data_IF_145005738279
#
_entry.id   IF_145005738279
#
_cell.length_a   1.000
_cell.length_b   1.000
_cell.length_c   1.000
_cell.angle_alpha   90.00
_cell.angle_beta   90.00
_cell.angle_gamma   90.00
#
_symmetry.space_group_name_H-M   'P 1'
#
loop_
_entity.id
_entity.type
_entity.pdbx_description
1 polymer ?
#
# COMPACT_ATOMS: atom_id res chain seq x y z
N UNK A 1 13.66 -47.39 3.09
CA UNK A 1 14.50 -47.95 2.05
C UNK A 1 15.28 -46.55 1.21
N UNK A 2 15.85 -45.69 1.81
CA UNK A 2 17.34 -45.68 1.45
C UNK A 2 18.22 -45.77 0.16
N UNK A 3 18.82 -44.22 -0.19
CA UNK A 3 19.42 -43.95 -1.67
C UNK A 3 20.42 -44.67 -2.00
N UNK A 4 20.90 -44.62 -3.15
CA UNK A 4 22.17 -43.76 -3.82
C UNK A 4 21.76 -43.15 -4.66
N UNK A 5 22.22 -41.84 -5.31
CA UNK A 5 23.60 -41.37 -5.32
C UNK A 5 24.61 -41.97 -6.57
N UNK A 6 25.21 -40.69 -7.52
CA UNK A 6 25.96 -40.44 -8.21
C UNK A 6 25.94 -40.15 -9.85
N UNK A 7 26.30 -39.98 -10.34
CA UNK A 7 27.89 -38.99 -10.57
C UNK A 7 27.77 -38.58 -12.42
N UNK A 8 28.26 -37.40 -13.10
CA UNK A 8 29.53 -36.94 -13.26
C UNK A 8 29.35 -35.63 -14.28
N UNK A 9 30.19 -34.39 -13.64
CA UNK A 9 31.66 -34.15 -14.32
C UNK A 9 31.47 -33.59 -15.86
N UNK A 10 31.26 -32.78 -16.26
CA UNK A 10 32.52 -32.16 -17.58
C UNK A 10 32.31 -30.41 -17.51
N UNK A 11 33.27 -29.81 -17.18
CA UNK A 11 33.94 -28.54 -17.99
C UNK A 11 34.51 -28.82 -18.98
N UNK A 12 34.60 -27.41 -20.44
CA UNK A 12 35.80 -27.60 -20.84
C UNK A 12 36.11 -25.82 -20.72
N UNK A 13 37.28 -25.88 -20.63
CA UNK A 13 38.33 -24.62 -20.37
C UNK A 13 38.53 -24.52 -21.80
N UNK A 14 38.53 -23.16 -22.44
CA UNK A 14 38.89 -22.49 -23.64
C UNK A 14 40.18 -21.73 -23.52
N UNK A 15 41.54 -22.43 -24.26
CA UNK A 15 42.61 -22.06 -24.78
C UNK A 15 43.46 -21.04 -24.90
N UNK A 16 44.05 -20.36 -24.64
CA UNK A 16 44.73 -18.94 -24.34
C UNK A 16 46.14 -19.56 -26.01
N UNK A 17 45.44 -18.32 -26.47
CA UNK A 17 46.34 -18.15 -28.02
C UNK A 17 47.80 -16.87 -27.56
N UNK A 18 48.85 -17.57 -27.45
CA UNK A 18 50.42 -17.36 -27.59
C UNK A 18 50.21 -16.02 -28.81
N UNK A 19 50.64 -15.23 -28.39
CA UNK A 19 51.37 -14.53 -29.56
C UNK A 19 52.61 -13.78 -29.22
N UNK A 20 54.04 -14.56 -29.94
CA UNK A 20 55.77 -14.17 -29.42
C UNK A 20 56.14 -13.26 -30.60
N UNK A 21 56.21 -11.99 -30.30
CA UNK A 21 57.49 -11.47 -30.94
C UNK A 21 59.07 -11.84 -31.27
N UNK A 22 59.58 -12.25 -32.13
CA UNK A 22 61.05 -11.80 -32.30
C UNK A 22 61.70 -10.78 -31.51
N UNK A 23 62.49 -11.09 -31.11
CA UNK A 23 63.88 -10.00 -30.51
C UNK A 23 65.35 -10.16 -31.03
N UNK A 24 65.80 -9.17 -32.03
CA UNK A 24 66.71 -9.17 -32.32
C UNK A 24 67.79 -7.75 -31.77
N UNK A 25 68.68 -8.29 -31.48
CA UNK A 25 69.79 -7.46 -30.43
C UNK A 25 70.56 -6.04 -31.15
N UNK A 26 69.69 -5.05 -30.57
CA UNK A 26 70.64 -3.37 -31.05
C UNK A 26 71.60 -3.51 -29.72
N UNK A 27 72.72 -2.68 -30.65
CA UNK A 27 74.06 -2.08 -29.78
C UNK A 27 73.66 -1.03 -28.93
N UNK A 28 74.70 -1.21 -28.09
CA UNK A 28 74.09 -0.15 -26.55
C UNK A 28 73.98 1.28 -26.68
N UNK A 29 72.91 2.20 -26.72
CA UNK A 29 72.58 3.56 -26.69
C UNK A 29 72.53 3.91 -24.72
N UNK A 30 73.54 4.78 -25.13
CA UNK A 30 73.93 5.40 -23.84
C UNK A 30 72.41 6.24 -23.05
N UNK A 31 71.72 5.77 -21.83
CA UNK A 31 70.79 6.05 -21.79
C UNK A 31 71.11 7.35 -20.66
N UNK A 32 70.36 8.15 -20.62
CA UNK A 32 70.20 9.57 -19.82
C UNK A 32 70.00 9.25 -18.17
N UNK A 33 70.95 9.74 -17.57
CA UNK A 33 71.20 9.51 -16.34
C UNK A 33 70.12 9.25 -15.40
N UNK A 34 69.83 8.89 -14.19
CA UNK A 34 68.63 7.72 -13.60
C UNK A 34 67.77 9.44 -13.01
N UNK A 35 69.15 10.62 -12.39
CA UNK A 35 67.97 11.70 -12.05
C UNK A 35 67.73 12.56 -13.25
N UNK A 36 67.77 12.46 -14.63
CA UNK A 36 67.21 13.10 -15.35
C UNK A 36 65.39 12.57 -15.65
N UNK A 37 65.11 11.02 -15.49
CA UNK A 37 64.29 10.58 -15.88
C UNK A 37 63.22 10.41 -14.69
N UNK A 38 63.80 10.58 -13.54
CA UNK A 38 62.96 10.93 -11.88
C UNK A 38 62.32 12.17 -12.17
N UNK A 39 62.94 12.89 -12.60
CA UNK A 39 62.40 14.33 -12.86
C UNK A 39 61.10 14.72 -13.95
N UNK A 40 61.91 14.08 -14.88
CA UNK A 40 60.26 13.95 -16.30
C UNK A 40 58.96 13.05 -15.83
N UNK A 41 59.71 11.70 -14.57
CA UNK A 41 58.55 11.31 -14.30
C UNK A 41 57.63 11.86 -13.03
N UNK A 42 57.98 12.64 -12.56
CA UNK A 42 57.55 13.43 -11.62
C UNK A 42 56.25 14.75 -11.91
N UNK A 43 57.10 15.12 -13.16
CA UNK A 43 56.06 16.40 -14.07
C UNK A 43 54.47 15.58 -14.89
N UNK A 44 55.33 14.32 -15.37
CA UNK A 44 54.26 13.61 -15.78
C UNK A 44 53.22 12.80 -14.70
N UNK A 45 53.69 12.69 -13.61
CA UNK A 45 52.91 11.78 -12.66
C UNK A 45 51.64 13.18 -12.17
N UNK A 46 52.10 14.57 -11.84
CA UNK A 46 51.15 15.39 -11.35
C UNK A 46 50.67 15.65 -12.54
N UNK A 47 50.82 15.92 -14.08
CA UNK A 47 49.57 16.33 -14.81
C UNK A 47 48.86 14.46 -15.06
N UNK A 48 49.17 13.82 -15.27
CA UNK A 48 48.18 12.32 -14.73
C UNK A 48 47.17 12.67 -13.89
N UNK A 49 47.68 12.97 -12.18
CA UNK A 49 46.64 13.38 -11.28
C UNK A 49 45.98 14.77 -11.35
N UNK A 50 46.19 15.54 -12.29
CA UNK A 50 44.89 16.64 -12.26
C UNK A 50 44.22 16.20 -13.00
N UNK A 51 44.41 15.43 -14.40
CA UNK A 51 43.53 14.74 -15.28
C UNK A 51 42.65 13.69 -14.93
N UNK A 52 43.09 12.72 -13.70
CA UNK A 52 42.38 11.98 -13.44
C UNK A 52 41.51 12.86 -12.01
N UNK A 53 41.73 13.54 -11.14
CA UNK A 53 41.08 14.76 -10.63
C UNK A 53 39.97 15.13 -11.04
N UNK A 54 39.91 15.95 -12.19
CA UNK A 54 39.07 16.18 -13.18
C UNK A 54 37.65 15.71 -13.68
N UNK A 55 38.35 14.15 -14.01
CA UNK A 55 37.69 13.12 -14.76
C UNK A 55 36.56 12.51 -13.34
N UNK A 56 37.10 12.16 -12.27
CA UNK A 56 36.44 12.08 -11.28
C UNK A 56 35.24 13.11 -10.73
N UNK A 57 35.80 14.59 -10.71
CA UNK A 57 34.83 15.57 -10.71
C UNK A 57 34.05 15.08 -11.37
N UNK A 58 34.07 15.23 -12.84
CA UNK A 58 32.98 15.19 -13.83
C UNK A 58 31.96 14.25 -14.03
N UNK A 59 32.58 12.98 -13.38
CA UNK A 59 31.62 11.88 -12.82
C UNK A 59 30.56 12.32 -11.77
N UNK A 60 31.33 12.43 -10.48
CA UNK A 60 30.61 12.92 -9.42
C UNK A 60 29.29 13.59 -9.68
N UNK A 61 29.59 14.93 -10.52
CA UNK A 61 28.92 15.93 -11.03
C UNK A 61 27.41 15.93 -12.09
N UNK A 62 27.91 14.57 -12.47
CA UNK A 62 26.89 13.94 -13.73
C UNK A 62 25.87 13.30 -12.44
N UNK A 63 26.78 12.34 -11.88
CA UNK A 63 25.93 11.03 -10.96
C UNK A 63 25.10 12.38 -9.91
N UNK A 64 25.69 13.45 -9.15
CA UNK A 64 24.68 13.99 -8.73
C UNK A 64 23.53 14.64 -9.45
N UNK A 65 23.78 14.91 -10.51
CA UNK A 65 22.69 15.14 -11.81
C UNK A 65 21.70 14.78 -11.71
N UNK A 66 22.03 12.79 -12.13
CA UNK A 66 21.10 12.03 -11.75
C UNK A 66 20.38 12.00 -10.54
N UNK A 67 20.80 11.72 -9.80
CA UNK A 67 20.55 11.26 -8.59
C UNK A 67 19.15 12.85 -7.81
N UNK A 68 19.20 14.07 -8.35
CA UNK A 68 18.44 15.28 -8.65
C UNK A 68 17.11 14.84 -8.92
N UNK A 69 17.59 14.84 -10.09
CA UNK A 69 16.50 14.57 -11.36
C UNK A 69 15.37 13.43 -11.33
N UNK A 70 15.89 11.74 -10.34
CA UNK A 70 15.39 10.85 -9.80
C UNK A 70 14.49 11.51 -8.73
N UNK A 71 15.67 12.01 -7.92
CA UNK A 71 14.70 12.75 -6.67
C UNK A 71 13.38 13.88 -6.60
N UNK A 72 13.64 14.52 -8.08
CA UNK A 72 12.67 15.28 -8.11
C UNK A 72 10.85 14.66 -8.60
N UNK A 73 11.72 13.56 -9.55
CA UNK A 73 10.53 12.43 -10.25
C UNK A 73 10.12 12.11 -9.40
N UNK A 74 10.58 11.44 -7.80
CA UNK A 74 9.91 10.70 -6.74
C UNK A 74 9.30 11.92 -5.97
N UNK A 75 9.68 12.68 -5.81
CA UNK A 75 9.03 13.73 -4.90
C UNK A 75 8.09 14.42 -5.85
N UNK A 76 8.10 14.55 -7.00
CA UNK A 76 6.55 15.16 -7.49
C UNK A 76 5.46 13.62 -7.78
N UNK A 77 5.82 12.48 -8.00
CA UNK A 77 4.96 11.60 -7.75
C UNK A 77 4.60 11.43 -6.41
N UNK A 78 5.16 11.59 -5.27
CA UNK A 78 4.89 11.30 -3.91
C UNK A 78 3.20 12.35 -3.63
N UNK A 79 3.85 13.93 -4.32
CA UNK A 79 2.57 14.88 -4.25
C UNK A 79 1.87 14.87 -4.83
N UNK A 80 2.22 14.32 -5.97
CA UNK A 80 0.58 13.79 -6.69
C UNK A 80 0.18 12.96 -6.59
N UNK A 81 0.22 11.96 -5.58
CA UNK A 81 -0.37 11.08 -4.63
C UNK A 81 -0.80 11.61 -3.48
N UNK A 82 -0.33 12.31 -2.47
CA UNK A 82 -0.42 12.72 -1.42
C UNK A 82 -2.26 14.16 -1.98
N UNK A 83 -2.05 14.43 -3.28
CA UNK A 83 -2.99 15.36 -3.37
C UNK A 83 -3.96 14.51 -3.93
N UNK A 84 -4.21 13.67 -4.85
CA UNK A 84 -5.11 12.59 -4.94
C UNK A 84 -5.66 11.84 -3.98
N UNK A 85 -5.20 12.17 -3.21
CA UNK A 85 -5.64 11.31 -1.55
C UNK A 85 -6.44 12.16 -1.18
N UNK A 86 -5.79 13.62 -0.85
CA UNK A 86 -6.51 14.96 -0.39
C UNK A 86 -7.48 15.18 -1.13
N UNK A 87 -7.77 14.78 -2.83
CA UNK A 87 -9.16 15.06 -3.41
C UNK A 87 -9.98 13.87 -3.18
N UNK A 88 -9.39 12.86 -3.07
CA UNK A 88 -10.43 12.35 -2.38
C UNK A 88 -11.38 12.13 -1.43
N UNK A 89 -10.30 12.91 -0.20
CA UNK A 89 -10.71 13.06 1.06
C UNK A 89 -11.91 14.52 1.30
N UNK A 90 -11.67 15.18 0.12
CA UNK A 90 -12.32 15.94 -0.28
C UNK A 90 -13.65 15.82 -1.39
N UNK A 91 -13.69 14.59 -1.92
CA UNK A 91 -14.60 14.09 -2.49
C UNK A 91 -15.37 13.16 -1.30
N UNK A 92 -15.14 13.23 -0.50
CA UNK A 92 -15.72 12.33 0.68
C UNK A 92 -15.97 12.98 1.39
N UNK A 93 -15.97 14.42 1.21
CA UNK A 93 -16.57 15.44 2.15
C UNK A 93 -18.03 15.97 0.84
N UNK A 94 -17.52 16.10 -0.19
CA UNK A 94 -18.87 16.99 -0.60
C UNK A 94 -19.95 15.39 -1.20
N UNK A 95 -21.03 15.29 -0.63
CA UNK A 95 -21.58 14.02 -0.90
C UNK A 95 -22.57 14.48 -1.84
N UNK A 96 -21.98 15.17 -2.39
CA UNK A 96 -23.45 15.15 -3.93
C UNK A 96 -22.56 14.54 -5.16
N UNK A 97 -21.49 14.65 -5.37
CA UNK A 97 -20.20 14.65 -6.07
C UNK A 97 -20.06 12.92 -5.48
N UNK A 98 -19.84 12.94 -4.66
CA UNK A 98 -19.40 11.49 -4.53
C UNK A 98 -20.35 10.32 -4.47
N UNK A 99 -21.47 11.30 -4.60
CA UNK A 99 -23.31 9.94 -4.56
C UNK A 99 -23.25 9.57 -6.03
N UNK A 100 -22.80 10.69 -6.87
CA UNK A 100 -22.80 10.12 -8.68
C UNK A 100 -21.52 9.69 -8.96
N UNK A 101 -20.10 10.05 -8.33
CA UNK A 101 -19.10 9.20 -9.02
C UNK A 101 -19.33 7.60 -8.39
N UNK A 102 -20.27 7.39 -7.23
CA UNK A 102 -20.71 6.42 -6.69
C UNK A 102 -21.60 5.19 -7.70
N UNK A 103 -22.37 6.19 -8.09
CA UNK A 103 -23.17 5.39 -8.92
C UNK A 103 -22.62 5.26 -10.46
N UNK A 104 -21.86 6.07 -10.98
CA UNK A 104 -20.91 5.37 -12.09
C UNK A 104 -20.04 3.95 -12.13
N UNK A 105 -19.24 4.06 -10.86
CA UNK A 105 -18.68 3.30 -10.27
C UNK A 105 -19.55 1.74 -10.60
N UNK A 106 -20.58 1.90 -9.48
CA UNK A 106 -21.73 0.84 -9.56
C UNK A 106 -22.39 0.38 -11.21
N UNK A 107 -22.47 1.35 -11.94
CA UNK A 107 -23.03 0.90 -13.31
C UNK A 107 -21.86 0.59 -14.53
N UNK A 108 -20.44 0.92 -13.63
CA UNK A 108 -19.25 -0.06 -14.78
C UNK A 108 -19.07 -1.47 -13.95
N UNK A 109 -19.36 -1.57 -12.86
CA UNK A 109 -19.02 -2.80 -12.52
C UNK A 109 -19.86 -3.61 -12.71
N UNK A 110 -21.20 -3.12 -12.81
CA UNK A 110 -22.76 -4.29 -13.53
C UNK A 110 -22.25 -3.95 -14.89
N UNK A 111 -21.55 -3.71 -15.42
CA UNK A 111 -21.26 -3.88 -16.95
C UNK A 111 -20.09 -4.84 -17.13
N UNK A 112 -19.04 -4.61 -16.36
CA UNK A 112 -18.13 -5.65 -16.57
C UNK A 112 -18.30 -7.22 -15.91
N UNK A 113 -19.37 -7.08 -14.57
CA UNK A 113 -20.35 -8.42 -14.12
C UNK A 113 -20.60 -9.40 -15.27
N UNK A 114 -21.53 -8.34 -16.43
CA UNK A 114 -22.39 -8.69 -17.22
C UNK A 114 -21.21 -9.48 -18.50
N UNK A 115 -20.36 -8.77 -18.85
CA UNK A 115 -19.34 -9.40 -19.59
C UNK A 115 -18.78 -10.76 -19.12
N UNK A 116 -18.33 -10.52 -17.92
CA UNK A 116 -17.69 -11.65 -17.30
C UNK A 116 -18.95 -12.83 -17.38
N UNK A 117 -19.80 -12.92 -17.02
CA UNK A 117 -21.14 -13.35 -17.30
C UNK A 117 -21.14 -13.95 -18.82
N UNK A 118 -21.20 -13.13 -19.44
CA UNK A 118 -21.46 -13.26 -21.00
C UNK A 118 -20.41 -14.43 -21.50
N UNK A 119 -19.49 -13.81 -21.30
CA UNK A 119 -18.12 -14.84 -21.67
C UNK A 119 -18.59 -16.10 -21.23
N UNK A 120 -18.46 -16.32 -19.80
CA UNK A 120 -19.13 -17.94 -19.41
C UNK A 120 -20.00 -18.53 -19.30
N UNK A 121 -20.96 -17.76 -20.39
CA UNK A 121 -22.41 -18.70 -21.19
C UNK A 121 -21.72 -19.07 -22.15
N UNK A 122 -21.48 -17.78 -23.49
CA UNK A 122 -20.68 -18.46 -24.55
C UNK A 122 -19.92 -19.79 -24.21
N UNK A 123 -18.70 -19.59 -23.40
CA UNK A 123 -18.22 -20.96 -23.08
C UNK A 123 -18.90 -22.37 -22.96
N UNK A 124 -20.12 -21.98 -22.17
CA UNK A 124 -20.77 -23.23 -21.96
C UNK A 124 -21.44 -23.87 -23.17
N UNK A 125 -21.82 -22.99 -23.71
CA UNK A 125 -23.04 -22.85 -24.64
C UNK A 125 -21.77 -23.75 -26.35
N UNK A 126 -20.61 -22.93 -26.30
CA UNK A 126 -19.60 -23.75 -27.14
C UNK A 126 -19.47 -24.99 -26.96
N UNK A 127 -18.82 -25.35 -25.56
CA UNK A 127 -19.02 -26.99 -25.18
C UNK A 127 -20.21 -27.66 -24.93
N UNK A 128 -21.24 -27.06 -25.56
CA UNK A 128 -22.81 -27.83 -25.56
C UNK A 128 -22.85 -28.12 -27.44
N UNK A 129 -22.35 -27.14 -28.14
CA UNK A 129 -22.33 -27.31 -29.41
C UNK A 129 -21.22 -28.18 -29.90
N UNK A 130 -20.20 -27.97 -29.41
CA UNK A 130 -19.07 -28.51 -29.57
C UNK A 130 -18.66 -29.86 -28.50
N UNK A 131 -19.28 -31.35 -28.10
CA UNK A 131 -18.51 -31.91 -27.47
C UNK A 131 -17.38 -32.55 -27.21
N UNK A 132 -16.72 -32.32 -26.27
CA UNK A 132 -15.30 -32.87 -26.66
C UNK A 132 -15.26 -34.30 -26.87
N UNK A 133 -14.48 -35.07 -27.74
CA UNK A 133 -14.17 -36.37 -28.20
C UNK A 133 -13.90 -37.23 -27.12
N UNK A 134 -12.85 -36.92 -26.32
CA UNK A 134 -12.55 -37.79 -24.99
C UNK A 134 -12.05 -36.88 -24.04
N UNK A 135 -11.79 -37.23 -22.58
CA UNK A 135 -11.41 -36.80 -21.63
C UNK A 135 -10.58 -35.79 -21.36
N UNK A 136 -9.49 -35.98 -22.66
CA UNK A 136 -8.27 -35.03 -22.63
C UNK A 136 -8.60 -33.95 -23.36
N UNK A 137 -9.45 -33.98 -24.39
CA UNK A 137 -9.50 -32.57 -25.01
C UNK A 137 -10.52 -31.78 -24.12
N UNK A 138 -11.44 -32.44 -23.44
CA UNK A 138 -12.09 -31.76 -22.45
C UNK A 138 -11.79 -31.11 -21.77
N UNK A 139 -10.91 -31.66 -20.46
CA UNK A 139 -10.16 -30.94 -19.55
C UNK A 139 -8.93 -30.10 -20.27
N UNK A 140 -8.39 -30.11 -21.66
CA UNK A 140 -7.89 -28.85 -22.28
C UNK A 140 -8.32 -27.64 -22.75
N UNK A 141 -9.94 -28.28 -23.13
CA UNK A 141 -10.77 -26.76 -23.17
C UNK A 141 -11.68 -25.92 -21.96
N UNK A 142 -11.46 -27.34 -21.31
CA UNK A 142 -11.92 -26.68 -19.92
C UNK A 142 -10.74 -25.64 -18.84
N UNK A 143 -9.50 -25.72 -19.10
CA UNK A 143 -8.47 -25.24 -19.09
C UNK A 143 -7.89 -23.67 -19.85
N UNK A 144 -8.84 -23.66 -21.09
CA UNK A 144 -8.46 -22.47 -22.03
C UNK A 144 -9.73 -21.70 -21.47
N UNK A 145 -10.46 -22.56 -21.34
CA UNK A 145 -12.07 -21.47 -20.32
C UNK A 145 -11.44 -20.46 -19.73
N UNK A 146 -11.37 -21.66 -18.70
CA UNK A 146 -10.61 -20.65 -17.75
C UNK A 146 -9.97 -19.82 -17.36
N UNK A 147 -8.41 -19.75 -18.41
CA UNK A 147 -7.63 -19.32 -18.69
C UNK A 147 -8.65 -17.48 -19.48
N UNK A 148 -9.22 -17.60 -20.50
CA UNK A 148 -9.79 -17.03 -20.86
C UNK A 148 -10.75 -15.86 -20.20
N UNK A 149 -11.54 -16.74 -19.37
CA UNK A 149 -12.33 -16.22 -18.04
C UNK A 149 -11.37 -15.15 -17.10
N UNK A 150 -10.62 -16.12 -16.54
CA UNK A 150 -9.46 -15.46 -15.36
C UNK A 150 -8.96 -14.28 -15.97
N UNK A 151 -8.44 -14.31 -17.65
CA UNK A 151 -8.09 -12.91 -18.46
C UNK A 151 -8.94 -11.65 -18.24
N UNK A 152 -10.04 -11.82 -18.56
CA UNK A 152 -10.98 -10.76 -18.64
C UNK A 152 -10.88 -10.80 -17.13
N UNK A 153 -11.34 -11.41 -16.13
CA UNK A 153 -11.86 -10.95 -14.95
C UNK A 153 -11.02 -9.98 -14.13
N UNK A 154 -9.37 -10.68 -14.89
CA UNK A 154 -8.36 -9.55 -13.94
C UNK A 154 -8.29 -8.58 -14.99
N UNK A 155 -8.66 -8.17 -15.97
CA UNK A 155 -8.26 -7.21 -16.81
C UNK A 155 -9.88 -6.04 -16.54
N UNK A 156 -10.56 -6.53 -16.06
CA UNK A 156 -12.06 -5.97 -15.40
C UNK A 156 -11.72 -5.45 -14.56
N UNK A 157 -10.87 -6.18 -13.47
CA UNK A 157 -10.62 -5.67 -12.05
C UNK A 157 -9.63 -4.81 -11.90
N UNK A 158 -8.58 -4.73 -12.42
CA UNK A 158 -7.89 -3.44 -12.88
C UNK A 158 -8.58 -2.10 -13.35
N UNK A 159 -9.12 -2.30 -14.46
CA UNK A 159 -10.08 -1.15 -14.66
C UNK A 159 -11.00 -0.54 -13.77
N UNK A 160 -11.83 -1.38 -13.88
CA UNK A 160 -13.36 -0.97 -13.10
C UNK A 160 -13.23 -1.53 -11.29
N UNK A 161 -13.01 -2.67 -10.99
CA UNK A 161 -13.05 -3.15 -9.90
C UNK A 161 -12.54 -2.73 -8.65
N UNK A 162 -10.86 -2.29 -9.06
CA UNK A 162 -10.02 -1.68 -8.17
C UNK A 162 -10.16 -0.48 -7.56
N UNK A 163 -10.96 0.49 -8.61
CA UNK A 163 -11.38 1.76 -7.96
C UNK A 163 -12.11 2.18 -6.75
N UNK A 164 -13.40 1.50 -7.03
CA UNK A 164 -14.27 1.20 -6.11
C UNK A 164 -13.59 0.26 -4.49
N UNK A 165 -12.83 -0.94 -4.60
CA UNK A 165 -12.53 -1.65 -3.23
C UNK A 165 -11.62 -0.70 -2.78
N UNK A 166 -10.70 0.15 -3.59
CA UNK A 166 -9.67 1.37 -3.08
C UNK A 166 -10.44 2.38 -1.94
N UNK A 167 -11.32 3.08 -2.92
CA UNK A 167 -12.90 3.87 -2.12
C UNK A 167 -13.44 3.73 -1.15
N UNK A 168 -14.00 2.19 -1.32
CA UNK A 168 -14.43 1.76 -0.22
C UNK A 168 -13.86 1.69 1.47
N UNK A 169 -12.18 1.06 0.93
CA UNK A 169 -11.40 0.74 1.65
C UNK A 169 -10.78 2.15 2.38
N UNK A 170 -11.19 3.37 1.61
CA UNK A 170 -10.81 4.85 1.75
C UNK A 170 -11.92 5.69 3.06
N UNK A 171 -13.29 4.62 2.53
CA UNK A 171 -14.15 5.04 3.24
C UNK A 171 -14.35 4.50 4.71
N UNK A 172 -13.85 3.13 4.82
CA UNK A 172 -13.56 2.90 6.06
C UNK A 172 -12.46 3.58 7.31
N UNK A 173 -11.69 4.32 6.42
CA UNK A 173 -10.68 5.09 7.31
C UNK A 173 -11.52 6.14 7.76
N UNK A 174 -12.58 6.85 7.61
CA UNK A 174 -13.39 7.77 8.06
C UNK A 174 -14.53 7.99 8.92
N UNK A 175 -14.72 8.63 9.73
CA UNK A 175 -16.21 8.31 9.98
C UNK A 175 -16.92 9.11 9.30
N UNK A 176 -18.43 8.34 9.40
CA UNK A 176 -19.71 8.79 8.61
C UNK A 176 -19.84 10.41 8.87
N UNK A 177 -20.56 11.23 8.15
CA UNK A 177 -21.23 12.43 8.33
C UNK A 177 -22.01 12.43 9.38
N UNK A 178 -23.10 11.52 9.83
CA UNK A 178 -23.71 11.57 10.90
C UNK A 178 -22.71 11.06 12.49
N UNK A 179 -21.95 10.43 12.00
CA UNK A 179 -21.00 10.11 13.60
C UNK A 179 -19.99 11.40 13.41
N UNK A 180 -19.30 11.91 12.64
CA UNK A 180 -19.06 13.76 12.81
C UNK A 180 -19.74 14.24 13.63
N UNK A 181 -21.10 14.38 13.15
CA UNK A 181 -22.08 15.26 13.81
C UNK A 181 -22.11 14.62 14.94
N UNK A 182 -22.55 13.78 15.41
CA UNK A 182 -22.34 12.85 16.92
C UNK A 182 -21.38 12.98 17.62
N UNK A 183 -20.52 13.44 17.33
CA UNK A 183 -19.05 13.52 17.72
C UNK A 183 -18.70 14.95 18.34
N UNK A 184 -19.47 15.95 17.57
CA UNK A 184 -19.62 17.53 17.57
C UNK A 184 -20.39 17.94 18.48
N UNK A 185 -21.81 16.98 18.45
CA UNK A 185 -22.74 17.42 18.64
C UNK A 185 -22.16 17.12 20.85
N UNK A 186 -21.49 15.83 20.72
CA UNK A 186 -21.02 15.36 22.16
C UNK A 186 -20.41 16.34 22.95
N UNK A 187 -19.69 16.87 21.81
CA UNK A 187 -18.44 17.77 22.17
C UNK A 187 -18.98 19.18 23.09
N UNK A 188 -20.02 19.62 22.13
CA UNK A 188 -20.41 20.73 22.87
C UNK A 188 -21.70 20.62 23.89
N UNK A 189 -22.64 19.55 24.22
CA UNK A 189 -23.18 19.56 25.10
C UNK A 189 -22.24 19.50 26.26
N UNK A 190 -21.49 18.41 26.32
CA UNK A 190 -19.86 18.34 27.54
C UNK A 190 -19.34 19.63 27.64
N UNK A 191 -19.11 20.50 26.72
CA UNK A 191 -18.30 21.62 26.90
C UNK A 191 -18.94 22.93 27.45
N UNK A 192 -20.06 22.90 27.23
CA UNK A 192 -21.58 23.60 27.23
C UNK A 192 -22.13 24.07 28.64
N UNK A 193 -21.62 24.87 29.39
CA UNK A 193 -21.60 25.27 30.76
C UNK A 193 -23.37 25.38 31.32
N UNK A 194 -24.21 25.70 30.58
CA UNK A 194 -25.50 25.81 30.81
C UNK A 194 -25.76 24.42 30.62
N UNK A 195 -25.42 23.86 30.18
CA UNK A 195 -25.80 21.85 29.97
C UNK A 195 -25.53 21.59 31.15
N UNK A 196 -24.63 21.67 31.76
CA UNK A 196 -23.98 21.46 33.16
C UNK A 196 -24.53 21.92 34.49
N UNK A 197 -25.14 23.14 34.27
CA UNK A 197 -26.20 23.79 35.54
C UNK A 197 -27.21 23.34 35.47
N UNK A 198 -27.93 22.66 34.06
CA UNK A 198 -29.28 21.79 34.02
C UNK A 198 -29.00 21.00 34.70
N UNK A 199 -27.95 20.13 34.82
CA UNK A 199 -28.29 18.34 35.15
C UNK A 199 -28.09 18.52 36.61
N UNK A 200 -29.16 17.72 36.75
CA UNK A 200 -28.89 16.74 38.32
C UNK A 200 -27.96 16.40 38.28
N UNK A 201 -27.16 16.80 39.71
CA UNK A 201 -26.01 16.31 40.43
C UNK A 201 -26.01 14.76 39.98
N UNK A 202 -26.87 14.15 40.82
CA UNK A 202 -27.02 12.40 40.83
C UNK A 202 -27.71 11.68 39.24
N UNK A 203 -27.58 12.76 37.94
CA UNK A 203 -28.01 12.17 36.68
C UNK A 203 -26.24 12.68 36.17
N UNK A 204 -25.54 13.41 36.53
CA UNK A 204 -24.52 14.19 35.38
C UNK A 204 -23.77 12.94 35.34
N UNK A 205 -23.67 11.80 35.86
CA UNK A 205 -22.36 10.76 35.83
C UNK A 205 -23.01 9.69 34.74
N UNK A 206 -24.44 9.57 34.44
CA UNK A 206 -25.23 8.96 33.69
C UNK A 206 -25.00 9.16 32.74
N UNK A 207 -24.90 10.26 32.28
CA UNK A 207 -25.27 11.34 31.10
C UNK A 207 -23.52 11.04 30.61
N UNK A 208 -22.54 11.12 31.70
CA UNK A 208 -21.43 11.20 30.95
C UNK A 208 -20.96 9.97 30.52
N UNK A 209 -21.65 8.62 31.36
CA UNK A 209 -21.33 6.93 30.81
C UNK A 209 -22.03 7.39 29.45
N UNK A 210 -23.68 7.77 29.71
CA UNK A 210 -23.70 7.46 27.75
C UNK A 210 -23.18 7.90 26.87
N UNK A 211 -22.66 9.44 26.86
CA UNK A 211 -21.99 10.35 25.89
C UNK A 211 -20.67 9.39 25.53
N UNK A 212 -19.89 8.83 26.62
CA UNK A 212 -18.89 7.91 27.00
C UNK A 212 -18.67 6.83 25.86
N UNK A 213 -20.26 5.79 26.44
CA UNK A 213 -20.25 4.71 25.66
C UNK A 213 -20.66 5.16 24.27
N UNK A 214 -20.94 6.34 23.71
CA UNK A 214 -20.99 6.39 22.59
C UNK A 214 -20.06 6.64 21.92
N UNK A 215 -18.90 8.04 22.56
CA UNK A 215 -17.86 7.69 22.11
C UNK A 215 -17.26 6.85 21.66
N UNK A 216 -17.00 5.51 22.56
CA UNK A 216 -16.55 4.34 22.49
C UNK A 216 -16.90 3.46 21.13
N UNK A 217 -18.53 3.47 21.16
CA UNK A 217 -18.92 2.80 19.86
C UNK A 217 -18.49 3.36 18.54
N UNK A 218 -18.56 4.86 18.26
CA UNK A 218 -17.89 5.78 17.14
C UNK A 218 -16.03 5.50 16.97
N UNK A 219 -15.86 5.31 17.82
CA UNK A 219 -14.00 5.24 17.83
C UNK A 219 -13.74 3.76 17.10
N UNK A 220 -14.92 2.36 18.18
CA UNK A 220 -14.37 1.60 17.62
C UNK A 220 -14.71 1.07 16.00
N UNK A 221 -15.68 1.74 15.90
CA UNK A 221 -16.40 1.74 14.22
C UNK A 221 -15.47 2.14 13.20
N UNK A 222 -14.50 3.43 14.09
CA UNK A 222 -13.74 3.85 13.08
C UNK A 222 -12.48 2.75 13.09
N UNK A 223 -11.87 2.71 14.01
CA UNK A 223 -10.89 1.73 14.62
C UNK A 223 -10.77 0.46 13.30
N UNK A 224 -11.91 -0.12 13.30
CA UNK A 224 -12.43 -1.16 13.11
C UNK A 224 -11.90 -2.23 14.11
N UNK A 225 -12.15 -1.91 15.45
CA UNK A 225 -12.37 -2.60 16.57
C UNK A 225 -12.43 -2.57 17.66
N UNK A 226 -12.75 -3.48 18.32
CA UNK A 226 -13.13 -3.23 19.91
C UNK A 226 -12.49 -2.01 20.56
N UNK A 227 -12.51 -0.67 21.08
CA UNK A 227 -11.51 -0.15 21.93
C UNK A 227 -11.11 -0.51 23.69
N UNK A 228 -12.53 -1.36 23.94
CA UNK A 228 -12.55 -2.01 25.02
C UNK A 228 -10.92 -3.28 25.14
N UNK A 229 -10.85 -4.10 24.26
CA UNK A 229 -9.67 -4.92 23.86
C UNK A 229 -8.67 -4.37 23.28
N UNK A 230 -7.65 -5.76 23.52
CA UNK A 230 -6.58 -5.39 22.47
C UNK A 230 -6.13 -5.15 21.08
N UNK A 231 -5.99 -4.06 20.73
CA UNK A 231 -6.08 -4.14 19.30
C UNK A 231 -5.28 -5.47 18.60
N UNK A 232 -6.23 -6.10 17.48
CA UNK A 232 -6.06 -7.06 16.62
C UNK A 232 -4.48 -6.76 15.89
N UNK A 233 -3.42 -8.11 15.84
CA UNK A 233 -2.64 -7.76 14.94
C UNK A 233 -2.99 -8.37 13.79
N UNK A 234 -2.27 -6.42 13.28
CA UNK A 234 -2.25 -7.07 11.67
C UNK A 234 -1.08 -7.34 11.15
N UNK A 235 -1.24 -7.91 10.56
CA UNK A 235 -0.35 -9.15 9.48
C UNK A 235 0.04 -7.75 8.53
N UNK A 236 1.59 -7.74 8.11
CA UNK A 236 1.77 -6.70 6.64
C UNK A 236 1.16 -7.78 5.96
N UNK A 237 0.41 -6.66 4.84
CA UNK A 237 -0.26 -6.36 3.64
C UNK A 237 0.73 -7.99 2.66
N UNK A 238 0.54 -8.69 2.53
CA UNK A 238 0.74 -9.49 0.86
C UNK A 238 0.55 -9.89 0.19
N UNK A 239 0.94 -9.65 -1.11
CA UNK A 239 -0.48 -10.22 -2.51
C UNK A 239 0.22 -11.59 -2.88
N UNK A 240 1.26 -12.44 -2.31
CA UNK A 240 1.45 -13.66 -1.96
C UNK A 240 0.14 -14.88 -2.90
N UNK A 241 -0.81 -14.86 -1.93
CA UNK A 241 -1.88 -15.15 -2.30
C UNK A 241 -2.54 -15.10 -3.79
N UNK A 242 -2.90 -14.00 -4.37
CA UNK A 242 -2.80 -13.65 -5.14
C UNK A 242 -2.12 -13.89 -7.00
N UNK A 243 -0.82 -13.17 -6.13
CA UNK A 243 0.18 -14.03 -7.40
C UNK A 243 0.18 -15.85 -7.38
N UNK A 244 -0.23 -16.53 -6.27
CA UNK A 244 0.24 -18.05 -6.33
C UNK A 244 -1.32 -18.41 -7.17
N UNK A 245 -2.75 -17.26 -6.99
CA UNK A 245 -3.84 -18.06 -7.28
C UNK A 245 -3.63 -17.94 -8.62
N UNK A 246 -2.55 -16.20 -9.20
CA UNK A 246 -2.39 -16.22 -11.09
C UNK A 246 -1.69 -17.12 -11.67
N UNK A 247 -0.99 -17.50 -11.12
CA UNK A 247 0.48 -18.34 -11.53
C UNK A 247 -0.56 -19.61 -11.77
N UNK A 248 -1.57 -20.37 -10.89
CA UNK A 248 -2.49 -20.94 -11.84
C UNK A 248 -3.45 -20.91 -12.92
N UNK A 249 -3.85 -19.72 -13.22
CA UNK A 249 -4.89 -19.08 -13.44
C UNK A 249 -6.15 -19.33 -13.16
N UNK A 250 -5.77 -18.30 -11.54
CA UNK A 250 -7.20 -18.16 -11.22
C UNK A 250 -6.88 -16.95 -10.61
N UNK A 251 -8.07 -16.39 -10.14
CA UNK A 251 -8.37 -14.88 -9.93
C UNK A 251 -9.17 -14.56 -8.74
N UNK A 252 -8.63 -14.41 -7.60
CA UNK A 252 -9.91 -14.11 -6.42
C UNK A 252 -10.31 -12.90 -6.16
N UNK A 253 -11.30 -12.36 -6.40
CA UNK A 253 -11.30 -10.78 -6.10
C UNK A 253 -11.95 -10.42 -4.68
N UNK A 254 -12.07 -10.90 -3.91
CA UNK A 254 -12.03 -10.84 -2.42
C UNK A 254 -11.00 -11.38 -1.84
N UNK A 255 -9.69 -12.19 -2.12
CA UNK A 255 -8.67 -11.98 -1.75
C UNK A 255 -7.80 -10.62 -2.08
N UNK A 256 -8.10 -9.90 -3.29
CA UNK A 256 -7.80 -8.49 -3.33
C UNK A 256 -8.29 -7.61 -2.40
N UNK A 257 -9.56 -7.63 -2.55
CA UNK A 257 -10.31 -6.85 -1.52
C UNK A 257 -9.94 -6.59 -0.29
N UNK A 258 -9.67 -8.02 0.36
CA UNK A 258 -9.06 -8.02 1.76
C UNK A 258 -8.05 -7.64 2.20
N UNK A 259 -6.60 -7.77 1.06
CA UNK A 259 -5.29 -7.26 0.93
C UNK A 259 -5.76 -5.47 1.19
N UNK A 260 -5.99 -4.71 0.18
CA UNK A 260 -7.26 -3.65 0.80
C UNK A 260 -7.54 -3.13 1.92
N UNK A 261 -8.19 -3.73 2.51
CA UNK A 261 -9.06 -3.77 3.72
C UNK A 261 -8.37 -3.91 4.98
N UNK A 262 -7.54 -4.77 4.70
CA UNK A 262 -6.16 -5.37 5.59
C UNK A 262 -5.13 -4.13 6.45
N UNK A 263 -4.88 -4.10 4.81
CA UNK A 263 -4.08 -2.41 4.57
C UNK A 263 -4.30 -1.17 5.53
N UNK A 264 -5.64 -0.81 5.06
CA UNK A 264 -6.75 0.18 5.61
C UNK A 264 -6.94 -0.34 7.12
N UNK A 265 -7.51 -1.18 7.57
CA UNK A 265 -6.83 -1.65 9.06
C UNK A 265 -6.20 -1.44 9.43
N UNK A 266 -4.96 -1.51 9.14
CA UNK A 266 -3.61 -1.54 9.60
C UNK A 266 -3.54 -0.19 9.70
N UNK A 267 -3.74 0.72 9.08
CA UNK A 267 -3.86 2.04 8.97
C UNK A 267 -4.20 2.61 10.15
N UNK A 268 -5.79 2.39 10.48
CA UNK A 268 -6.66 3.08 11.13
C UNK A 268 -6.04 2.29 12.65
N UNK A 269 -5.75 1.07 13.10
CA UNK A 269 -4.88 1.21 14.29
C UNK A 269 -3.87 1.64 14.67
N UNK A 270 -2.69 2.00 13.78
CA UNK A 270 -1.71 2.66 14.01
C UNK A 270 -1.97 4.05 14.49
N UNK A 271 -2.68 4.62 13.12
CA UNK A 271 -3.21 5.94 13.50
C UNK A 271 -4.29 6.10 15.32
N UNK A 272 -5.05 5.38 15.17
CA UNK A 272 -5.81 6.03 16.16
C UNK A 272 -5.58 5.15 17.87
N UNK A 273 -4.05 4.57 18.05
CA UNK A 273 -4.00 4.54 18.86
C UNK A 273 -3.86 5.07 20.38
N UNK A 274 -3.53 6.67 20.04
CA UNK A 274 -3.88 7.83 20.77
C UNK A 274 -5.28 8.07 20.57
N UNK A 275 -6.24 7.84 20.07
CA UNK A 275 -7.70 7.84 20.23
C UNK A 275 -8.19 7.16 21.08
N UNK A 276 -7.82 6.14 20.83
CA UNK A 276 -8.65 4.38 21.77
C UNK A 276 -8.37 4.98 23.23
N UNK A 277 -6.86 5.47 23.20
CA UNK A 277 -6.12 5.39 24.42
C UNK A 277 -7.17 6.99 25.27
N UNK A 278 -7.68 7.92 24.65
CA UNK A 278 -8.20 9.21 25.15
C UNK A 278 -9.67 8.88 25.18
N UNK A 279 -10.61 8.42 24.79
CA UNK A 279 -11.69 7.97 24.61
C UNK A 279 -11.99 6.92 25.86
N UNK A 280 -10.78 5.75 26.06
CA UNK A 280 -10.75 5.24 26.79
C UNK A 280 -11.17 5.74 28.47
N UNK A 281 -10.08 6.67 29.02
CA UNK A 281 -9.77 7.71 29.94
C UNK A 281 -10.84 8.56 30.11
N UNK A 282 -11.75 9.08 29.38
CA UNK A 282 -12.87 9.68 29.52
C UNK A 282 -13.79 8.63 29.58
N UNK A 283 -14.01 7.13 29.25
CA UNK A 283 -15.03 6.40 29.97
C UNK A 283 -14.84 5.87 31.44
N UNK A 284 -13.82 6.01 32.11
CA UNK A 284 -13.24 5.51 33.14
C UNK A 284 -13.11 6.67 33.91
N UNK A 285 -13.53 8.31 33.57
CA UNK A 285 -14.37 9.39 34.54
C UNK A 285 -15.99 8.70 34.73
N UNK A 286 -16.77 8.28 34.06
CA UNK A 286 -18.16 7.69 33.73
C UNK A 286 -18.02 6.72 34.94
N UNK A 287 -16.86 5.96 35.23
CA UNK A 287 -17.12 4.37 36.16
C UNK A 287 -17.54 5.55 37.79
N UNK A 288 -18.43 4.47 38.41
CA UNK A 288 -19.14 4.90 39.57
C UNK A 288 -17.94 4.40 40.80
N UNK A 289 -17.67 5.91 40.85
CA UNK A 289 -16.20 5.63 42.16
C UNK A 289 -16.96 6.60 43.80
N UNK A 290 -18.17 6.68 43.91
CA UNK A 290 -19.10 7.76 44.56
C UNK A 290 -19.26 8.64 44.36
N UNK A 291 -20.18 9.36 45.40
CA UNK A 291 -20.85 10.31 44.95
C UNK A 291 -19.63 11.56 43.95
N UNK A 292 -19.44 11.71 42.67
CA UNK A 292 -18.82 12.63 42.23
C UNK A 292 -19.11 14.13 43.20
N UNK A 293 -18.41 15.31 43.18
CA UNK A 293 -17.56 16.60 42.79
C UNK A 293 -17.91 16.97 41.87
N UNK A 294 -19.15 17.78 41.56
CA UNK A 294 -19.81 17.47 40.08
C UNK A 294 -18.89 18.95 39.35
N UNK A 295 -18.20 19.60 40.20
CA UNK A 295 -17.45 20.68 39.29
C UNK A 295 -16.08 20.13 39.14
N UNK A 296 -15.46 18.64 39.95
CA UNK A 296 -14.48 18.24 39.92
C UNK A 296 -14.76 17.01 38.41
N UNK A 297 -15.73 16.61 38.58
CA UNK A 297 -15.97 15.44 37.21
C UNK A 297 -16.53 16.54 36.12
N UNK A 298 -17.15 17.50 36.20
CA UNK A 298 -17.05 18.46 34.80
C UNK A 298 -15.65 19.23 34.40
N UNK A 299 -14.65 19.33 35.23
CA UNK A 299 -13.79 19.67 35.01
C UNK A 299 -12.51 18.66 34.47
N UNK A 300 -12.47 17.32 34.91
CA UNK A 300 -11.44 16.06 34.34
C UNK A 300 -12.80 15.75 33.03
N UNK A 301 -14.01 15.57 32.62
CA UNK A 301 -14.48 15.44 31.53
C UNK A 301 -14.10 16.42 30.54
N UNK A 302 -14.24 17.50 30.85
CA UNK A 302 -13.62 18.77 29.85
C UNK A 302 -12.58 19.15 29.41
N UNK A 303 -11.32 18.22 30.09
CA UNK A 303 -10.08 18.14 30.23
C UNK A 303 -9.50 16.74 29.31
N UNK A 304 -10.29 15.39 29.10
CA UNK A 304 -10.40 14.76 28.48
C UNK A 304 -10.85 14.49 27.11
N UNK A 305 -11.92 14.83 26.97
CA UNK A 305 -12.54 15.55 25.87
C UNK A 305 -11.57 16.62 24.95
N UNK A 306 -10.85 17.21 25.73
CA UNK A 306 -10.05 18.48 24.32
C UNK A 306 -9.17 17.27 24.30
N UNK A 307 -8.55 16.19 24.92
CA UNK A 307 -7.73 15.36 24.56
C UNK A 307 -7.99 14.18 23.78
N UNK A 308 -9.62 13.97 23.46
CA UNK A 308 -10.14 13.37 22.75
C UNK A 308 -10.30 13.83 21.35
N UNK A 309 -11.12 15.23 21.41
CA UNK A 309 -10.65 15.79 20.23
C UNK A 309 -8.99 16.49 19.59
N UNK A 310 -8.21 16.71 20.18
CA UNK A 310 -6.82 16.80 19.64
C UNK A 310 -6.49 15.40 18.93
N UNK A 311 -6.37 14.53 19.98
CA UNK A 311 -6.06 12.87 19.22
C UNK A 311 -7.08 12.51 18.04
N UNK A 312 -8.14 13.08 17.68
CA UNK A 312 -9.22 13.03 16.77
C UNK A 312 -8.12 14.02 15.48
N UNK A 313 -7.89 14.90 15.66
CA UNK A 313 -7.48 15.49 14.83
C UNK A 313 -6.20 14.76 14.13
N UNK A 314 -4.93 14.80 15.31
CA UNK A 314 -4.53 13.32 15.09
C UNK A 314 -4.45 12.67 13.96
N UNK A 315 -5.58 12.09 13.92
CA UNK A 315 -5.74 10.71 13.57
C UNK A 315 -6.50 10.74 11.99
N UNK A 316 -6.68 12.16 11.84
CA UNK A 316 -7.49 12.54 10.48
C UNK A 316 -5.79 12.66 10.20
N UNK A 317 -4.86 13.49 10.68
CA UNK A 317 -3.87 13.98 10.32
C UNK A 317 -2.54 12.58 9.12
N UNK A 318 -2.65 11.12 10.28
CA UNK A 318 -1.93 10.51 10.29
C UNK A 318 -2.48 9.00 9.60
N UNK A 319 -3.61 9.38 9.20
CA UNK A 319 -4.63 8.34 8.50
C UNK A 319 -4.11 8.52 7.01
N UNK A 320 -3.71 7.03 6.49
CA UNK A 320 -2.95 7.73 5.17
C UNK A 320 -1.12 7.79 5.13
N UNK A 321 -0.92 8.10 5.79
CA UNK A 321 0.62 9.03 6.05
C UNK A 321 1.42 7.45 6.09
N UNK A 322 1.15 6.04 6.37
CA UNK A 322 1.96 5.33 5.90
C UNK A 322 2.07 4.79 4.81
N UNK A 323 0.92 4.77 4.16
CA UNK A 323 0.65 4.55 2.64
C UNK A 323 0.87 2.71 2.51
N UNK A 324 0.18 2.37 3.66
CA UNK A 324 -0.03 0.85 3.18
C UNK A 324 -0.73 0.24 2.40
N UNK A 325 -2.14 1.28 2.55
CA UNK A 325 -3.51 1.29 1.38
C UNK A 325 -2.58 1.54 -0.33
N UNK A 326 -2.13 2.33 -0.22
CA UNK A 326 -0.73 2.26 -1.36
C UNK A 326 -0.03 1.32 -1.91
N UNK A 327 0.64 0.83 -0.96
CA UNK A 327 1.35 -0.11 -0.90
C UNK A 327 0.69 -1.43 -1.72
N UNK A 328 -0.40 -1.76 -0.46
CA UNK A 328 -1.69 -3.09 -0.96
C UNK A 328 -1.97 -2.84 -2.45
N UNK A 329 -2.32 -1.39 -2.98
CA UNK A 329 -2.94 -1.44 -4.17
C UNK A 329 -1.84 -1.30 -5.67
N UNK A 330 -0.49 -1.30 -5.31
CA UNK A 330 0.37 -1.06 -6.33
C UNK A 330 0.77 -2.75 -6.18
N UNK A 331 0.94 -3.62 -4.82
CA UNK A 331 1.06 -5.13 -4.85
C UNK A 331 -0.02 -5.62 -5.59
N UNK A 332 -1.27 -5.13 -5.75
CA UNK A 332 -2.14 -5.94 -6.76
C UNK A 332 -2.12 -5.49 -8.07
N UNK A 333 -1.75 -4.30 -8.33
CA UNK A 333 -1.60 -3.67 -9.97
C UNK A 333 -0.38 -4.57 -10.27
N UNK A 334 0.29 -4.94 -9.55
CA UNK A 334 1.88 -5.11 -9.97
C UNK A 334 1.51 -7.05 -10.36
N UNK A 335 0.98 -7.81 -9.49
CA UNK A 335 0.55 -8.88 -9.23
C UNK A 335 -0.51 -9.23 -10.79
N UNK A 336 -0.82 -8.50 -10.76
CA UNK A 336 -2.16 -8.09 -12.05
C UNK A 336 -1.53 -8.09 -13.52
N UNK A 337 -0.70 -7.02 -13.28
CA UNK A 337 0.20 -6.96 -14.55
C UNK A 337 0.96 -7.68 -15.33
N UNK A 338 2.17 -8.49 -14.03
CA UNK A 338 2.71 -9.46 -14.12
C UNK A 338 1.91 -10.62 -15.32
N UNK A 339 0.71 -10.76 -14.65
CA UNK A 339 -0.32 -12.06 -15.20
C UNK A 339 -0.85 -11.85 -16.84
N UNK A 340 -1.58 -10.63 -16.88
CA UNK A 340 -1.72 -10.13 -17.96
C UNK A 340 -0.41 -10.12 -19.38
N UNK A 341 0.50 -9.71 -18.66
CA UNK A 341 1.87 -9.72 -19.67
C UNK A 341 2.17 -11.07 -20.04
N UNK A 342 2.37 -12.14 -18.90
CA UNK A 342 2.82 -13.01 -19.36
C UNK A 342 1.69 -14.17 -20.68
N UNK A 343 0.56 -14.15 -20.22
CA UNK A 343 -0.63 -14.26 -21.01
C UNK A 343 -0.69 -13.83 -22.37
N UNK A 344 -0.31 -12.59 -23.30
CA UNK A 344 0.30 -11.95 -24.17
C UNK A 344 1.40 -12.53 -24.73
N UNK A 345 2.18 -13.00 -24.08
CA UNK A 345 3.37 -13.71 -24.82
C UNK A 345 3.22 -15.22 -25.15
N UNK A 346 1.75 -16.02 -24.39
CA UNK A 346 1.39 -17.07 -24.57
C UNK A 346 0.45 -17.42 -26.20
N UNK A 347 -0.07 -15.86 -26.53
CA UNK A 347 -0.55 -16.19 -27.70
C UNK A 347 -0.30 -15.91 -29.38
N UNK A 348 1.56 -15.94 -29.18
CA UNK A 348 2.24 -15.67 -29.94
C UNK A 348 2.79 -16.53 -30.28
N UNK A 349 2.38 -18.16 -30.65
CA UNK A 349 3.07 -19.31 -30.82
C UNK A 349 2.72 -20.07 -31.57
#
# INVERSE_FOLDING_TARGET
MKLPLLAFLSLPLSVVAQYRPSYTPAPPRIGPSPMQMQQQSQQLARQNFQRQQAQQMQMMQQQMMRNQQQQALRSQAQMQRQMQQQLLWMRLRNGQQAAEDKQRQEQAEQQANEQIAQLAQEQQRKRLAQPAQDAQQAAAQQREDARQLTRLTVKSYQEVFLRGAVTDALQTMALSPAAQEQVQRISEELRDGAWWSQQDPAQAQAQVAAHSATLTNLTSTLLGYDIATTPPAVAAPSASRLSEGLANDEFDRGEAARLLNDAALAERITAGAGLARAVRALQQLAAPAGPPDSKKLRTEVKASLRQVNQELQRYHARVGTTGKLSAAQKAIVQATDEYLAKTKGDTGK
#
